data_IF_736209623390
#
_entry.id   IF_736209623390
#
_cell.length_a   1.000
_cell.length_b   1.000
_cell.length_c   1.000
_cell.angle_alpha   90.00
_cell.angle_beta   90.00
_cell.angle_gamma   90.00
#
_symmetry.space_group_name_H-M   'P 1'
#
loop_
_entity.id
_entity.type
_entity.pdbx_description
1 polymer ?
#
# COMPACT_ATOMS: atom_id res chain seq x y z
N UNK A 1 -8.78 -3.84 -5.09
CA UNK A 1 -7.53 -3.25 -4.58
C UNK A 1 -6.72 -3.30 -5.73
N UNK A 2 -5.27 -2.33 -6.16
CA UNK A 2 -4.66 -1.57 -7.24
C UNK A 2 -3.81 -3.26 -7.11
N UNK A 3 -3.55 -3.47 -6.20
CA UNK A 3 -2.30 -4.67 -6.28
C UNK A 3 -2.05 -5.92 -7.34
N UNK A 4 -3.26 -6.46 -7.69
CA UNK A 4 -2.73 -7.72 -8.53
C UNK A 4 -1.57 -8.66 -7.87
N UNK A 5 -0.79 -8.94 -8.69
CA UNK A 5 0.09 -9.48 -7.65
C UNK A 5 1.81 -8.83 -7.26
N UNK A 6 1.47 -7.32 -7.34
CA UNK A 6 2.05 -6.10 -6.83
C UNK A 6 2.46 -6.29 -5.50
N UNK A 7 1.45 -6.47 -4.59
CA UNK A 7 1.71 -6.45 -3.05
C UNK A 7 1.47 -7.63 -1.84
N UNK A 8 2.10 -9.42 -3.06
CA UNK A 8 1.80 -10.62 -2.87
C UNK A 8 2.97 -10.21 -1.87
N UNK A 9 4.28 -9.86 -1.90
CA UNK A 9 5.25 -10.30 -0.81
C UNK A 9 4.85 -9.50 0.16
N UNK A 10 4.37 -8.53 0.23
CA UNK A 10 4.08 -7.92 1.27
C UNK A 10 2.71 -8.47 2.03
N UNK A 11 1.78 -8.97 2.03
CA UNK A 11 0.84 -9.88 2.18
C UNK A 11 1.60 -10.92 3.17
N UNK A 12 2.23 -11.80 2.94
CA UNK A 12 3.05 -12.97 3.25
C UNK A 12 3.75 -12.60 4.22
N UNK A 13 4.47 -11.07 4.09
CA UNK A 13 5.70 -10.59 4.96
C UNK A 13 4.97 -10.07 6.47
N UNK A 14 3.48 -9.57 5.94
CA UNK A 14 2.81 -8.39 7.26
C UNK A 14 2.26 -9.66 7.52
N UNK A 15 2.35 -10.83 7.46
CA UNK A 15 1.41 -11.82 8.27
C UNK A 15 -0.10 -11.91 7.95
N UNK A 16 -0.50 -11.84 6.50
CA UNK A 16 -2.01 -11.92 6.24
C UNK A 16 -2.19 -12.82 5.22
N UNK A 17 -1.11 -12.86 4.64
CA UNK A 17 -1.20 -14.38 4.04
C UNK A 17 -0.13 -15.48 4.33
N UNK A 18 -0.74 -16.54 4.37
CA UNK A 18 0.36 -17.60 4.45
C UNK A 18 0.31 -18.89 3.13
N UNK A 19 0.86 -19.25 2.61
CA UNK A 19 0.65 -20.60 1.41
C UNK A 19 0.17 -21.68 2.18
N UNK A 20 -0.82 -22.00 1.10
CA UNK A 20 -1.63 -23.43 1.03
C UNK A 20 -1.47 -24.67 1.55
N UNK A 21 -1.30 -25.14 2.63
CA UNK A 21 -1.21 -26.77 3.01
C UNK A 21 -1.23 -27.84 1.46
N UNK A 22 -1.40 -27.46 0.68
CA UNK A 22 -2.12 -28.43 -0.59
C UNK A 22 -1.04 -27.71 -1.63
N UNK A 23 -0.66 -27.11 -1.84
CA UNK A 23 0.76 -26.35 -2.78
C UNK A 23 2.20 -26.63 -2.17
N UNK A 24 2.81 -26.54 -2.96
CA UNK A 24 4.48 -26.39 -3.08
C UNK A 24 4.95 -24.95 -3.99
N UNK A 25 6.08 -25.87 -3.69
CA UNK A 25 7.38 -24.63 -4.66
C UNK A 25 7.46 -22.99 -4.50
N UNK A 26 7.41 -22.71 -3.47
CA UNK A 26 6.74 -21.25 -2.14
C UNK A 26 8.55 -21.33 -1.61
N UNK A 27 9.53 -21.96 -1.86
CA UNK A 27 10.38 -22.26 -0.61
C UNK A 27 11.16 -20.78 -0.45
N UNK A 28 11.68 -20.53 -1.57
CA UNK A 28 12.48 -19.24 -1.80
C UNK A 28 11.94 -17.62 -1.03
N UNK A 29 10.31 -17.59 -1.28
CA UNK A 29 9.52 -16.76 -0.93
C UNK A 29 9.74 -17.17 0.83
N UNK A 30 8.94 -18.53 1.30
CA UNK A 30 8.94 -18.89 2.32
C UNK A 30 9.85 -18.56 3.24
N UNK A 31 11.45 -18.77 2.83
CA UNK A 31 13.08 -18.82 3.66
C UNK A 31 13.14 -17.50 3.14
N UNK A 32 12.43 -16.50 2.54
CA UNK A 32 13.61 -15.40 2.52
C UNK A 32 14.33 -15.19 1.38
N UNK A 33 14.91 -16.51 1.08
CA UNK A 33 15.76 -16.52 0.12
C UNK A 33 15.31 -15.89 -1.63
N UNK A 34 15.15 -14.87 -1.54
CA UNK A 34 14.62 -14.21 -2.68
C UNK A 34 15.68 -14.12 -4.34
N UNK A 35 15.10 -14.44 -4.91
CA UNK A 35 15.59 -14.19 -5.95
C UNK A 35 15.44 -13.32 -7.17
N UNK A 36 16.50 -12.64 -8.38
CA UNK A 36 16.06 -11.47 -9.21
C UNK A 36 15.12 -11.96 -10.14
N UNK A 37 14.49 -12.87 -9.85
CA UNK A 37 13.48 -13.37 -10.75
C UNK A 37 12.06 -13.29 -9.93
N UNK A 38 11.97 -12.84 -9.05
CA UNK A 38 10.93 -12.88 -8.01
C UNK A 38 10.36 -11.08 -7.99
N UNK A 39 9.07 -10.96 -8.20
CA UNK A 39 8.44 -9.67 -8.13
C UNK A 39 8.68 -8.61 -9.22
N UNK A 40 9.21 -9.38 -10.57
CA UNK A 40 10.24 -8.11 -11.21
C UNK A 40 8.95 -7.35 -11.64
N UNK A 41 7.82 -7.87 -12.16
CA UNK A 41 6.74 -6.60 -12.12
C UNK A 41 6.94 -5.01 -11.35
N UNK A 42 6.81 -5.27 -10.03
CA UNK A 42 7.01 -4.19 -9.45
C UNK A 42 7.74 -2.98 -9.92
N UNK A 43 8.92 -3.44 -10.91
CA UNK A 43 9.82 -3.16 -11.39
C UNK A 43 9.37 -2.62 -12.46
N UNK A 44 9.77 -3.66 -13.73
CA UNK A 44 9.41 -3.80 -14.75
C UNK A 44 7.93 -3.17 -15.27
N UNK A 45 7.06 -3.28 -14.78
CA UNK A 45 5.83 -2.70 -15.20
C UNK A 45 5.48 -1.19 -15.32
N UNK A 46 6.21 -0.87 -13.74
CA UNK A 46 6.18 0.43 -13.43
C UNK A 46 6.95 1.76 -14.12
N UNK A 47 8.04 0.92 -14.96
CA UNK A 47 8.58 1.42 -15.59
C UNK A 47 8.09 1.98 -16.87
N UNK A 48 7.92 0.52 -17.53
CA UNK A 48 7.33 0.56 -18.69
C UNK A 48 6.27 0.96 -19.47
N UNK A 49 5.03 0.36 -17.72
CA UNK A 49 3.77 1.13 -18.40
C UNK A 49 3.42 2.62 -17.45
N UNK A 50 3.85 2.49 -16.55
CA UNK A 50 3.25 3.66 -15.77
C UNK A 50 4.16 4.75 -15.46
N UNK A 51 5.34 5.31 -15.37
CA UNK A 51 5.96 6.21 -15.47
C UNK A 51 6.61 6.84 -16.78
N UNK A 52 6.67 5.92 -17.92
CA UNK A 52 6.52 6.15 -19.15
C UNK A 52 5.31 6.55 -19.71
N UNK A 53 4.44 6.56 -19.08
CA UNK A 53 3.03 6.87 -19.99
C UNK A 53 2.45 8.58 -19.18
N UNK A 54 2.89 8.47 -17.64
CA UNK A 54 2.80 9.73 -17.04
C UNK A 54 3.98 10.38 -17.55
N UNK A 55 5.01 10.45 -17.98
CA UNK A 55 6.06 11.18 -18.97
C UNK A 55 5.75 11.51 -19.71
N UNK A 56 5.45 10.87 -20.57
CA UNK A 56 4.67 11.82 -21.87
C UNK A 56 3.32 12.62 -22.03
N UNK A 57 2.81 12.12 -20.95
CA UNK A 57 1.76 13.26 -20.78
C UNK A 57 2.37 14.45 -19.95
N UNK A 58 3.50 14.78 -18.94
CA UNK A 58 3.93 15.97 -19.11
C UNK A 58 4.78 16.19 -19.99
N UNK A 59 5.21 15.43 -20.96
CA UNK A 59 5.88 16.13 -21.88
C UNK A 59 5.42 16.62 -23.41
N UNK A 60 3.87 16.51 -23.46
CA UNK A 60 3.19 16.77 -24.28
C UNK A 60 2.13 18.01 -23.51
N UNK A 61 2.09 18.24 -22.04
CA UNK A 61 0.84 18.98 -21.66
C UNK A 61 1.95 20.46 -21.78
N UNK A 62 1.78 21.34 -22.82
CA UNK A 62 2.54 22.19 -23.49
C UNK A 62 2.03 23.62 -22.83
N UNK A 63 0.74 23.88 -23.27
CA UNK A 63 -0.01 25.13 -22.93
C UNK A 63 -0.70 24.91 -21.52
N UNK A 64 -1.57 26.08 -21.22
CA UNK A 64 -1.98 26.72 -20.28
C UNK A 64 -3.54 25.21 -20.52
N UNK A 65 -3.84 24.96 -20.96
CA UNK A 65 -4.98 24.49 -21.16
C UNK A 65 -5.09 23.26 -20.68
N UNK A 66 -3.62 22.32 -20.94
CA UNK A 66 -3.28 21.21 -20.08
C UNK A 66 -2.87 20.66 -18.69
N UNK A 67 -3.13 21.98 -18.06
CA UNK A 67 -2.50 22.06 -16.55
C UNK A 67 -3.18 21.17 -15.56
N UNK A 68 -4.22 20.89 -16.01
CA UNK A 68 -4.59 19.49 -14.75
C UNK A 68 -3.93 18.12 -15.32
N UNK A 69 -3.91 17.88 -16.56
CA UNK A 69 -3.44 16.90 -16.75
C UNK A 69 -1.88 16.75 -16.52
N UNK A 70 -1.37 17.92 -16.66
CA UNK A 70 0.36 18.12 -15.59
C UNK A 70 -0.25 17.74 -14.75
N UNK A 71 -0.56 18.24 -13.66
CA UNK A 71 -0.96 18.48 -12.52
C UNK A 71 -1.34 16.22 -11.98
N UNK A 72 -1.70 15.52 -12.62
CA UNK A 72 -2.24 14.48 -12.59
C UNK A 72 -0.88 13.46 -12.37
N UNK A 73 -0.29 13.96 -14.09
CA UNK A 73 1.08 13.42 -14.09
C UNK A 73 2.07 13.55 -13.39
N UNK A 74 2.30 14.37 -12.91
CA UNK A 74 2.97 14.97 -11.69
C UNK A 74 3.19 13.89 -10.42
N UNK A 75 1.59 13.92 -9.79
CA UNK A 75 1.58 13.20 -8.92
C UNK A 75 1.59 11.80 -8.64
N UNK A 76 0.90 11.60 -9.71
CA UNK A 76 0.91 10.09 -10.39
C UNK A 76 2.64 9.45 -10.18
N UNK A 77 3.42 10.24 -11.23
CA UNK A 77 5.02 9.77 -11.27
C UNK A 77 5.64 10.02 -9.84
N UNK A 78 5.21 10.64 -8.88
CA UNK A 78 5.38 11.10 -7.96
C UNK A 78 5.35 9.35 -6.94
N UNK A 79 4.20 9.44 -7.00
CA UNK A 79 2.75 7.50 -6.15
C UNK A 79 4.02 6.52 -6.38
N UNK A 80 4.45 6.66 -7.85
CA UNK A 80 5.28 5.41 -8.60
C UNK A 80 6.31 5.65 -8.04
N UNK A 81 7.32 6.53 -8.14
CA UNK A 81 8.52 6.85 -7.54
C UNK A 81 8.74 6.06 -6.15
N UNK A 82 7.58 7.05 -5.19
CA UNK A 82 7.88 6.56 -3.86
C UNK A 82 7.40 4.96 -3.21
N UNK A 83 6.88 4.15 -4.13
CA UNK A 83 7.06 2.48 -4.21
C UNK A 83 8.39 2.49 -4.58
N UNK A 84 9.09 2.53 -5.61
CA UNK A 84 10.13 2.37 -5.99
C UNK A 84 11.09 2.37 -5.29
N UNK A 85 11.04 3.60 -4.42
CA UNK A 85 12.00 3.77 -3.37
C UNK A 85 11.90 3.38 -2.51
N UNK A 86 10.67 2.89 -1.44
CA UNK A 86 10.63 2.21 -0.44
C UNK A 86 10.78 0.49 -0.99
N UNK A 87 10.34 0.06 -2.23
CA UNK A 87 11.01 -0.97 -2.36
C UNK A 87 12.72 -1.04 -2.75
N UNK A 88 13.46 -0.67 -3.19
CA UNK A 88 14.33 -1.14 -3.77
C UNK A 88 15.44 0.30 -2.99
N UNK A 89 15.30 0.97 -2.36
CA UNK A 89 15.92 2.18 -2.11
C UNK A 89 16.27 3.20 -3.65
N UNK A 90 17.57 3.25 -3.98
CA UNK A 90 18.09 3.75 -5.26
C UNK A 90 17.54 2.96 -6.04
N UNK A 91 17.12 4.49 -7.38
CA UNK A 91 16.16 3.64 -8.40
C UNK A 91 16.73 4.71 -9.93
N UNK A 92 16.54 4.25 -10.76
CA UNK A 92 16.72 5.38 -11.82
C UNK A 92 15.70 6.40 -11.57
N UNK A 93 16.12 7.80 -11.76
CA UNK A 93 15.33 8.67 -11.27
C UNK A 93 15.56 9.72 -12.33
N UNK A 94 16.49 10.42 -11.92
CA UNK A 94 16.73 11.97 -13.02
C UNK A 94 16.86 11.78 -14.63
N UNK A 95 17.82 10.44 -14.31
CA UNK A 95 18.03 9.75 -15.94
C UNK A 95 17.52 9.21 -16.53
N UNK A 96 16.33 8.39 -16.03
CA UNK A 96 15.19 7.95 -16.37
C UNK A 96 14.15 7.94 -17.63
N UNK A 97 13.48 7.35 -18.06
CA UNK A 97 12.49 7.42 -18.99
C UNK A 97 12.97 8.74 -20.34
N UNK A 98 14.71 8.67 -20.71
CA UNK A 98 14.78 8.97 -21.45
C UNK A 98 15.47 8.06 -22.74
N UNK A 99 14.74 7.05 -23.11
CA UNK A 99 15.08 6.26 -23.88
C UNK A 99 15.00 6.99 -25.45
N UNK A 100 16.46 6.34 -26.06
CA UNK A 100 16.55 6.55 -27.39
C UNK A 100 17.70 7.87 -27.44
N UNK A 101 17.27 8.34 -26.20
CA UNK A 101 19.09 9.50 -25.66
C UNK A 101 19.78 9.11 -24.86
N UNK A 102 19.22 8.61 -23.49
CA UNK A 102 19.82 8.00 -22.85
C UNK A 102 19.20 6.73 -22.71
N UNK A 103 20.31 5.41 -22.85
CA UNK A 103 19.96 4.32 -22.55
C UNK A 103 19.98 3.12 -21.25
N UNK A 104 20.86 3.87 -20.47
CA UNK A 104 21.97 3.03 -18.70
C UNK A 104 21.77 4.27 -18.04
N UNK A 105 20.20 4.34 -17.61
CA UNK A 105 20.20 5.53 -16.63
C UNK A 105 21.13 5.07 -15.14
N UNK A 106 21.29 5.87 -14.49
CA UNK A 106 22.06 5.87 -13.38
C UNK A 106 20.95 5.53 -12.41
N UNK A 107 21.31 4.74 -10.92
CA UNK A 107 20.56 4.78 -10.27
C UNK A 107 20.88 6.31 -9.04
N UNK A 108 19.81 6.95 -8.78
CA UNK A 108 20.05 8.02 -7.73
C UNK A 108 19.63 7.49 -6.75
N UNK A 109 20.20 8.24 -5.49
CA UNK A 109 20.36 7.81 -3.83
C UNK A 109 18.73 8.07 -3.88
N UNK A 110 17.93 7.69 -2.74
CA UNK A 110 16.65 6.95 -2.59
C UNK A 110 16.45 8.62 -1.20
N UNK A 111 17.53 8.95 -0.78
CA UNK A 111 17.53 10.44 0.18
C UNK A 111 17.20 11.47 -0.59
N UNK A 112 17.68 11.36 -2.26
CA UNK A 112 17.45 12.90 -2.83
C UNK A 112 16.56 12.34 -3.48
N UNK A 113 15.81 11.72 -4.23
CA UNK A 113 14.50 11.13 -4.59
C UNK A 113 13.68 11.95 -3.95
N UNK A 114 13.88 11.30 -2.33
CA UNK A 114 12.05 11.68 -1.68
C UNK A 114 12.13 13.77 -1.48
N UNK A 115 12.84 14.26 -1.34
CA UNK A 115 12.62 15.74 -1.58
C UNK A 115 12.20 16.26 -3.17
N UNK A 116 12.69 15.33 -4.33
CA UNK A 116 12.66 15.55 -5.52
C UNK A 116 10.67 15.62 -6.21
N UNK A 117 10.41 14.08 -5.11
CA UNK A 117 8.81 13.88 -5.07
C UNK A 117 7.99 14.73 -4.52
N UNK A 118 8.89 15.43 -3.00
CA UNK A 118 7.52 16.25 -2.79
C UNK A 118 7.58 17.61 -3.62
N UNK A 119 8.56 18.10 -4.08
CA UNK A 119 8.25 19.21 -5.25
C UNK A 119 7.82 18.75 -6.41
N UNK A 120 7.88 17.54 -7.00
CA UNK A 120 7.01 17.28 -7.81
C UNK A 120 5.49 17.06 -7.89
N UNK A 121 5.25 16.73 -6.62
CA UNK A 121 4.08 16.86 -5.81
C UNK A 121 2.97 18.22 -5.75
N UNK A 122 3.80 19.02 -5.33
CA UNK A 122 3.59 20.33 -5.08
C UNK A 122 3.80 21.34 -6.29
N UNK A 123 4.73 20.93 -7.32
CA UNK A 123 4.25 21.62 -8.45
C UNK A 123 3.25 21.04 -9.42
N UNK A 124 2.69 19.78 -8.69
CA UNK A 124 1.15 18.88 -9.17
C UNK A 124 0.18 20.10 -8.67
N UNK A 125 -0.05 20.13 -7.33
CA UNK A 125 -1.18 20.87 -7.09
C UNK A 125 -0.83 22.63 -7.42
N UNK A 126 0.34 23.14 -7.65
CA UNK A 126 0.18 24.56 -7.99
C UNK A 126 -0.12 24.48 -9.07
N UNK A 127 -0.31 23.32 -10.13
CA UNK A 127 -0.56 23.39 -12.05
C UNK A 127 -2.02 23.48 -11.57
N UNK A 128 -3.23 22.36 -10.97
CA UNK A 128 -3.85 22.33 -10.87
C UNK A 128 -4.71 23.33 -9.89
N UNK A 129 -4.30 24.28 -8.82
CA UNK A 129 -4.94 25.08 -8.14
C UNK A 129 -4.50 26.71 -9.18
N UNK A 130 -3.75 26.67 -10.07
CA UNK A 130 -3.14 27.86 -11.59
C UNK A 130 -4.44 27.53 -12.27
N UNK A 131 -4.85 26.24 -12.37
CA UNK A 131 -5.61 26.21 -13.68
C UNK A 131 -6.67 27.12 -14.26
N UNK A 132 -6.48 27.59 -15.68
CA UNK A 132 -7.40 28.86 -15.77
C UNK A 132 -9.00 28.11 -15.70
N UNK A 133 -9.88 29.03 -15.91
CA UNK A 133 -11.18 28.20 -16.03
C UNK A 133 -11.23 27.36 -17.17
N UNK A 134 -10.61 27.87 -18.51
CA UNK A 134 -10.85 27.23 -19.38
C UNK A 134 -9.55 25.96 -19.90
N UNK A 135 -9.23 25.93 -18.88
CA UNK A 135 -8.53 24.25 -18.67
C UNK A 135 -9.00 23.33 -18.97
N UNK A 136 -8.66 22.26 -19.70
CA UNK A 136 -9.34 21.05 -20.58
C UNK A 136 -9.50 20.10 -18.71
N UNK A 137 -10.99 19.86 -18.52
CA UNK A 137 -11.13 18.69 -17.34
C UNK A 137 -11.15 17.62 -18.36
N UNK A 138 -10.26 16.85 -17.65
CA UNK A 138 -9.82 14.91 -17.63
C UNK A 138 -11.49 14.73 -17.96
N UNK A 139 -12.63 14.73 -17.07
CA UNK A 139 -13.77 14.05 -16.76
C UNK A 139 -13.69 12.61 -16.52
N UNK A 140 -14.45 11.75 -17.63
CA UNK A 140 -14.41 10.69 -18.01
C UNK A 140 -12.55 9.77 -18.30
N UNK A 141 -11.84 10.66 -18.83
CA UNK A 141 -10.19 9.78 -18.35
C UNK A 141 -9.93 9.88 -17.29
N UNK A 142 -10.51 10.78 -16.36
CA UNK A 142 -9.63 10.23 -15.03
C UNK A 142 -10.49 9.15 -14.76
N UNK A 143 -10.38 8.13 -14.18
CA UNK A 143 -10.60 7.07 -13.56
C UNK A 143 -10.97 6.76 -11.64
N UNK A 144 -10.42 8.22 -11.63
CA UNK A 144 -9.79 7.53 -9.87
C UNK A 144 -11.17 9.31 -9.67
N UNK A 145 -10.97 10.52 -9.72
CA UNK A 145 -11.55 10.99 -9.55
C UNK A 145 -12.85 11.72 -10.61
N UNK A 146 -13.10 11.64 -11.46
CA UNK A 146 -13.86 11.80 -12.65
C UNK A 146 -13.63 13.49 -13.04
N UNK A 147 -12.46 13.93 -12.97
CA UNK A 147 -12.08 15.39 -13.42
C UNK A 147 -12.50 15.91 -12.02
N UNK A 148 -12.99 16.00 -10.69
CA UNK A 148 -12.86 16.74 -9.46
C UNK A 148 -11.72 16.86 -8.87
N UNK A 149 -11.28 18.24 -9.52
CA UNK A 149 -9.29 18.19 -9.39
C UNK A 149 -9.37 18.71 -8.28
N UNK A 150 -10.25 19.30 -6.97
CA UNK A 150 -9.89 19.85 -5.43
C UNK A 150 -9.98 18.01 -4.99
N UNK A 151 -10.26 17.07 -5.75
CA UNK A 151 -9.82 15.36 -4.74
C UNK A 151 -8.92 15.05 -5.22
N UNK A 152 -8.24 15.53 -6.49
CA UNK A 152 -6.69 15.55 -6.74
C UNK A 152 -5.67 15.74 -6.11
N UNK A 153 -6.00 17.22 -5.52
CA UNK A 153 -5.11 18.27 -4.09
C UNK A 153 -5.58 17.63 -3.01
N UNK A 154 -6.48 17.09 -2.50
CA UNK A 154 -6.24 15.99 -1.34
C UNK A 154 -6.34 14.95 -1.31
N UNK A 155 -5.54 14.47 -2.51
CA UNK A 155 -5.26 12.97 -2.75
C UNK A 155 -3.10 12.88 -2.83
N UNK A 156 -3.13 14.29 -3.70
CA UNK A 156 -1.70 14.95 -3.45
C UNK A 156 -1.36 14.86 -2.28
N UNK A 157 -1.54 15.79 -1.33
CA UNK A 157 -1.74 16.03 -0.28
C UNK A 157 -1.43 15.39 1.02
N UNK A 158 -2.43 13.79 1.06
CA UNK A 158 -2.26 12.71 1.66
C UNK A 158 -0.99 11.72 1.03
N UNK A 159 -0.51 12.04 -0.23
CA UNK A 159 0.65 11.20 -0.58
C UNK A 159 2.10 12.04 0.04
N UNK A 160 2.16 12.87 0.06
CA UNK A 160 2.90 14.24 0.38
C UNK A 160 3.15 13.50 2.09
N UNK A 161 1.89 13.63 2.89
CA UNK A 161 2.07 13.04 4.31
C UNK A 161 2.30 11.61 4.10
N UNK A 162 1.81 10.74 3.66
CA UNK A 162 3.00 9.20 3.46
C UNK A 162 3.91 9.21 3.51
N UNK A 163 4.29 9.82 2.16
CA UNK A 163 5.71 10.13 2.01
C UNK A 163 6.61 10.66 3.15
N UNK A 164 6.05 11.58 4.00
CA UNK A 164 6.81 12.80 4.90
C UNK A 164 6.90 11.77 6.33
N UNK A 165 5.94 10.97 6.45
CA UNK A 165 5.60 9.90 7.66
C UNK A 165 6.47 8.90 7.59
N UNK A 166 7.11 8.28 6.12
CA UNK A 166 8.51 7.37 6.44
C UNK A 166 9.60 7.94 6.67
N UNK A 167 9.84 9.59 6.99
CA UNK A 167 10.95 10.17 7.57
C UNK A 167 10.85 10.26 9.00
N UNK A 168 9.94 9.65 9.85
CA UNK A 168 9.54 9.91 11.07
C UNK A 168 10.73 9.30 12.12
N UNK A 169 11.65 8.70 11.66
CA UNK A 169 12.88 7.91 12.25
C UNK A 169 14.07 8.55 10.87
N UNK A 170 14.14 9.22 10.16
CA UNK A 170 15.30 9.39 9.42
C UNK A 170 15.91 10.28 10.15
N UNK A 171 17.22 10.50 10.58
CA UNK A 171 17.94 11.46 10.71
C UNK A 171 17.63 13.13 9.89
N UNK A 172 17.06 14.20 10.48
CA UNK A 172 16.95 15.34 10.29
C UNK A 172 15.55 15.14 9.29
N UNK A 173 14.93 14.27 9.14
CA UNK A 173 13.48 14.03 8.24
C UNK A 173 12.42 15.01 9.23
N UNK A 174 12.50 15.41 10.33
CA UNK A 174 11.34 15.75 11.29
C UNK A 174 11.14 17.84 10.87
N UNK A 175 12.62 18.23 10.61
CA UNK A 175 12.28 19.43 9.86
C UNK A 175 12.01 19.61 8.65
N UNK A 176 12.05 18.72 7.73
CA UNK A 176 11.40 18.66 6.55
C UNK A 176 10.04 18.37 6.87
N UNK A 177 9.68 17.28 7.69
CA UNK A 177 7.61 17.00 7.74
C UNK A 177 7.85 18.17 8.25
N UNK A 178 7.80 19.29 9.37
CA UNK A 178 7.45 20.48 9.88
C UNK A 178 7.34 21.45 8.77
N UNK A 179 7.87 21.69 8.29
CA UNK A 179 7.93 22.86 6.68
C UNK A 179 7.31 22.48 5.80
N UNK A 180 6.78 20.88 5.52
CA UNK A 180 6.28 20.57 4.48
C UNK A 180 4.69 20.19 4.87
N UNK A 181 4.36 20.23 5.96
CA UNK A 181 3.23 19.95 6.63
C UNK A 181 2.58 21.86 7.07
N UNK A 182 3.58 22.79 7.29
CA UNK A 182 2.88 24.27 7.44
C UNK A 182 1.93 24.55 6.64
N UNK A 183 0.85 24.82 7.88
CA UNK A 183 -0.54 25.34 7.17
C UNK A 183 -1.01 24.61 6.54
N UNK A 184 -0.99 23.21 6.61
CA UNK A 184 -1.74 22.05 6.61
C UNK A 184 -2.85 21.82 7.46
N UNK A 185 -4.35 21.04 7.47
CA UNK A 185 -5.35 20.58 8.25
C UNK A 185 -5.68 19.89 7.80
N UNK A 186 -6.54 18.92 8.37
CA UNK A 186 -6.85 17.24 8.23
C UNK A 186 -7.93 17.81 7.59
N UNK A 187 -8.73 19.33 6.48
CA UNK A 187 -9.40 18.86 5.37
C UNK A 187 -8.53 19.32 4.32
N UNK A 188 -7.22 19.42 4.64
CA UNK A 188 -6.08 19.27 3.01
C UNK A 188 -5.87 18.03 3.04
N UNK A 189 -6.45 16.95 3.24
CA UNK A 189 -6.14 15.51 3.11
C UNK A 189 -7.30 14.97 2.77
N UNK A 190 -7.32 13.37 1.93
CA UNK A 190 -8.70 12.61 1.63
C UNK A 190 -9.44 12.55 3.54
N UNK A 191 -10.63 12.48 3.35
CA UNK A 191 -11.37 11.99 4.45
C UNK A 191 -12.53 11.53 4.25
N UNK A 192 -13.41 10.59 5.50
CA UNK A 192 -14.19 9.91 5.07
C UNK A 192 -15.01 9.79 4.01
N UNK A 193 -15.22 9.03 3.20
CA UNK A 193 -15.65 8.32 2.18
C UNK A 193 -14.91 9.41 0.47
N UNK A 194 -13.97 9.70 0.86
CA UNK A 194 -12.87 10.22 -0.10
C UNK A 194 -11.82 9.20 -0.68
N UNK A 195 -12.31 8.24 -1.24
CA UNK A 195 -11.10 7.15 -1.42
C UNK A 195 -10.81 7.71 -3.03
N UNK A 196 -9.19 7.43 -2.86
CA UNK A 196 -8.64 7.23 -4.04
C UNK A 196 -8.15 6.02 -5.15
N UNK A 197 -9.85 5.73 -5.40
CA UNK A 197 -10.29 4.49 -5.89
C UNK A 197 -10.36 4.18 -7.68
N UNK A 198 -9.47 3.30 -8.28
CA UNK A 198 -9.75 3.73 -9.72
C UNK A 198 -10.58 2.34 -10.17
N UNK A 199 -11.18 2.50 -11.27
CA UNK A 199 -11.91 1.71 -12.13
C UNK A 199 -12.66 2.16 -13.30
N UNK A 200 -11.34 1.43 -14.46
CA UNK A 200 -11.30 1.89 -15.89
C UNK A 200 -12.69 1.10 -16.22
N UNK A 201 -13.81 0.62 -15.66
CA UNK A 201 -15.04 -0.62 -16.52
C UNK A 201 -14.59 -1.57 -16.25
N UNK A 202 -13.97 -1.82 -15.06
CA UNK A 202 -13.76 -3.63 -14.63
C UNK A 202 -15.05 -4.24 -15.09
N UNK A 203 -14.92 -5.39 -15.13
CA UNK A 203 -16.00 -6.26 -16.03
C UNK A 203 -15.89 -7.98 -15.93
N UNK A 204 -16.48 -8.36 -15.49
CA UNK A 204 -16.60 -9.74 -15.40
C UNK A 204 -16.37 -10.96 -16.76
N UNK A 205 -16.60 -10.17 -18.26
CA UNK A 205 -16.88 -10.23 -19.24
C UNK A 205 -15.78 -11.51 -19.60
N UNK A 206 -13.96 -10.72 -19.66
CA UNK A 206 -12.84 -11.61 -19.66
C UNK A 206 -12.23 -11.75 -18.38
N UNK A 207 -11.00 -12.51 -17.90
CA UNK A 207 -10.03 -12.58 -17.08
C UNK A 207 -9.89 -11.19 -16.97
N UNK A 208 -9.23 -10.89 -17.72
CA UNK A 208 -8.09 -9.44 -18.00
C UNK A 208 -8.46 -7.92 -17.39
N UNK A 209 -9.95 -8.18 -18.00
CA UNK A 209 -11.21 -6.83 -17.66
C UNK A 209 -11.80 -7.11 -16.22
N UNK A 210 -11.43 -7.78 -15.12
CA UNK A 210 -11.76 -8.40 -14.09
C UNK A 210 -11.23 -7.00 -13.13
N UNK A 211 -11.31 -6.85 -12.14
CA UNK A 211 -10.70 -6.39 -11.01
C UNK A 211 -9.39 -6.72 -10.62
N UNK A 212 -8.07 -6.70 -10.65
CA UNK A 212 -6.66 -7.10 -10.54
C UNK A 212 -7.01 -7.96 -9.24
N UNK A 213 -7.65 -7.55 -8.49
CA UNK A 213 -7.48 -8.13 -7.20
C UNK A 213 -8.18 -9.41 -6.82
N UNK A 214 -9.50 -9.38 -7.39
CA UNK A 214 -10.36 -10.60 -7.67
C UNK A 214 -9.58 -11.52 -8.95
N UNK A 215 -9.29 -10.99 -9.94
CA UNK A 215 -8.61 -11.95 -10.81
C UNK A 215 -7.59 -12.50 -10.77
N UNK A 216 -6.88 -11.83 -9.85
CA UNK A 216 -5.39 -12.75 -9.10
C UNK A 216 -5.58 -14.05 -7.70
N UNK A 217 -6.29 -13.75 -7.01
CA UNK A 217 -6.96 -14.57 -5.68
C UNK A 217 -8.37 -14.90 -5.80
N UNK A 218 -9.08 -14.30 -6.24
CA UNK A 218 -10.77 -14.84 -6.18
C UNK A 218 -10.71 -15.66 -7.60
N UNK A 219 -11.62 -15.18 -8.84
CA UNK A 219 -12.63 -16.10 -9.37
C UNK A 219 -12.65 -16.03 -10.67
N UNK A 220 -12.27 -17.11 -11.61
CA UNK A 220 -12.77 -17.21 -13.04
C UNK A 220 -13.99 -16.25 -13.78
N UNK A 221 -13.86 -16.17 -14.99
CA UNK A 221 -15.09 -15.41 -15.03
C UNK A 221 -16.46 -16.24 -14.76
N UNK A 222 -16.46 -17.35 -15.04
CA UNK A 222 -17.13 -18.37 -14.37
C UNK A 222 -17.93 -19.23 -13.70
N UNK A 223 -17.01 -18.40 -12.06
CA UNK A 223 -17.01 -18.23 -10.61
C UNK A 223 -16.05 -19.29 -10.04
N UNK A 224 -15.51 -20.07 -11.20
CA UNK A 224 -14.59 -21.05 -10.65
C UNK A 224 -13.53 -20.85 -10.01
N UNK A 225 -12.51 -21.22 -8.49
CA UNK A 225 -11.31 -20.86 -7.86
C UNK A 225 -10.09 -20.50 -9.23
N UNK A 226 -10.00 -19.34 -9.09
CA UNK A 226 -8.52 -18.70 -9.78
C UNK A 226 -7.05 -20.08 -9.49
N UNK A 227 -6.57 -20.07 -9.48
CA UNK A 227 -5.28 -20.93 -9.20
C UNK A 227 -4.61 -20.36 -7.65
N UNK A 228 -4.55 -19.11 -7.37
CA UNK A 228 -3.79 -18.12 -6.49
C UNK A 228 -5.24 -18.51 -5.34
N UNK A 229 -6.20 -18.47 -5.67
CA UNK A 229 -7.72 -18.44 -4.81
C UNK A 229 -6.90 -19.84 -4.02
N UNK A 230 -6.30 -20.87 -4.04
CA UNK A 230 -6.09 -21.60 -2.91
C UNK A 230 -4.70 -22.22 -3.16
N UNK A 231 -4.13 -20.90 -3.20
CA UNK A 231 -2.20 -21.10 -3.20
C UNK A 231 -2.28 -20.17 -2.33
N UNK A 232 -2.93 -19.20 -1.78
CA UNK A 232 -2.70 -18.19 -0.87
C UNK A 232 -3.91 -18.24 0.23
N UNK A 233 -3.99 -18.91 1.58
CA UNK A 233 -4.71 -18.67 2.56
C UNK A 233 -4.50 -17.96 3.90
N UNK A 234 -5.28 -17.61 4.77
CA UNK A 234 -5.41 -16.86 5.71
C UNK A 234 -3.87 -17.30 6.33
N UNK A 235 -3.74 -16.52 6.98
CA UNK A 235 -2.70 -15.98 8.25
C UNK A 235 -2.88 -16.23 9.69
N UNK A 236 -2.31 -17.01 10.47
CA UNK A 236 -2.54 -17.39 11.65
C UNK A 236 -2.85 -15.58 12.38
N UNK A 237 -1.74 -15.16 11.94
CA UNK A 237 -1.11 -14.10 12.93
C UNK A 237 -2.63 -12.75 12.59
N UNK A 238 -2.54 -12.66 11.72
CA UNK A 238 -3.83 -11.52 11.22
C UNK A 238 -5.34 -12.34 11.78
N UNK A 239 -5.70 -13.27 11.41
CA UNK A 239 -6.63 -14.36 11.73
C UNK A 239 -6.39 -13.95 13.35
N UNK A 240 -5.82 -14.46 14.24
CA UNK A 240 -5.93 -14.60 15.57
C UNK A 240 -5.94 -13.07 16.30
N UNK A 241 -5.39 -11.91 15.48
CA UNK A 241 -5.69 -10.45 15.72
C UNK A 241 -7.15 -10.56 15.95
N UNK A 242 -7.81 -10.45 14.89
CA UNK A 242 -8.87 -10.57 14.46
C UNK A 242 -10.02 -10.84 15.40
N UNK A 243 -9.81 -12.28 15.65
CA UNK A 243 -10.48 -13.42 16.50
C UNK A 243 -10.48 -12.75 17.66
N UNK A 244 -9.35 -12.66 18.21
CA UNK A 244 -8.99 -12.47 20.31
C UNK A 244 -9.40 -11.11 20.38
N UNK A 245 -9.81 -9.77 19.81
CA UNK A 245 -9.99 -8.63 19.34
C UNK A 245 -11.56 -8.33 19.52
N UNK A 246 -12.57 -9.03 18.76
CA UNK A 246 -13.67 -9.67 18.55
C UNK A 246 -13.74 -8.76 17.39
N UNK A 247 -13.20 -8.59 16.20
CA UNK A 247 -12.88 -7.38 15.00
C UNK A 247 -13.96 -8.29 13.80
N UNK A 248 -14.66 -7.30 13.69
CA UNK A 248 -15.95 -7.91 12.61
C UNK A 248 -15.17 -7.61 11.09
N UNK A 249 -14.02 -7.31 11.18
CA UNK A 249 -13.54 -7.83 9.89
C UNK A 249 -12.82 -8.57 9.50
N UNK A 250 -12.19 -9.89 10.31
CA UNK A 250 -12.42 -11.47 10.36
C UNK A 250 -12.97 -12.00 9.46
N UNK A 251 -14.08 -11.50 9.56
CA UNK A 251 -15.33 -12.40 8.13
C UNK A 251 -15.35 -11.70 6.89
N UNK A 252 -14.84 -10.83 7.11
CA UNK A 252 -14.70 -9.78 5.84
C UNK A 252 -13.50 -10.30 4.58
N UNK A 253 -12.24 -10.15 5.67
CA UNK A 253 -11.05 -10.41 4.90
C UNK A 253 -10.86 -11.89 4.45
N UNK A 254 -11.32 -12.80 5.42
CA UNK A 254 -11.30 -14.16 5.67
C UNK A 254 -12.28 -14.84 5.88
N UNK A 255 -13.14 -15.93 4.55
CA UNK A 255 -13.93 -17.06 4.11
C UNK A 255 -13.84 -17.79 5.50
N UNK A 256 -14.91 -18.02 6.58
CA UNK A 256 -15.16 -19.27 7.06
C UNK A 256 -14.52 -20.27 6.50
N UNK A 257 -13.98 -21.25 7.27
CA UNK A 257 -13.53 -22.90 6.47
C UNK A 257 -14.31 -23.79 5.95
N UNK A 258 -14.78 -24.94 5.89
CA UNK A 258 -15.31 -26.30 5.76
C UNK A 258 -16.35 -26.05 7.10
N UNK A 259 -16.20 -25.93 7.93
CA UNK A 259 -16.41 -26.37 9.64
C UNK A 259 -17.13 -24.75 9.96
N UNK A 260 -17.09 -23.63 9.32
CA UNK A 260 -17.73 -22.60 9.55
C UNK A 260 -16.60 -21.79 10.47
N UNK A 261 -15.75 -21.92 10.60
CA UNK A 261 -14.56 -21.38 11.41
C UNK A 261 -13.75 -20.62 10.41
N UNK A 262 -13.62 -19.21 11.03
CA UNK A 262 -12.19 -18.06 10.30
C UNK A 262 -10.53 -18.62 11.34
N UNK A 263 -10.19 -19.17 10.50
CA UNK A 263 -8.96 -20.48 11.10
C UNK A 263 -7.88 -20.14 9.78
N UNK A 264 -6.34 -19.29 10.89
CA UNK A 264 -5.34 -19.11 9.91
C UNK A 264 -4.38 -20.17 10.39
N UNK A 265 -3.28 -20.32 9.24
CA UNK A 265 -2.18 -21.11 9.28
C UNK A 265 -0.79 -20.32 9.45
N UNK A 266 -0.07 -20.57 10.16
CA UNK A 266 0.95 -20.30 10.77
C UNK A 266 2.29 -19.80 9.32
N UNK A 267 2.60 -18.85 9.19
CA UNK A 267 4.01 -18.65 7.85
C UNK A 267 4.65 -19.56 7.68
N UNK A 268 4.90 -20.64 7.01
CA UNK A 268 6.02 -21.67 6.43
C UNK A 268 5.66 -22.68 7.19
N UNK A 269 4.59 -22.98 7.71
CA UNK A 269 4.57 -24.08 8.42
C UNK A 269 4.68 -25.69 7.33
N UNK A 270 4.85 -26.97 7.51
CA UNK A 270 5.07 -27.78 7.12
C UNK A 270 3.94 -28.98 7.53
N UNK A 271 3.08 -28.43 8.44
CA UNK A 271 2.48 -29.08 8.99
C UNK A 271 1.37 -29.54 7.94
N UNK A 272 1.27 -31.12 7.39
CA UNK A 272 0.67 -32.09 6.13
C UNK A 272 -0.71 -31.89 6.68
N UNK A 273 -1.48 -31.68 8.18
CA UNK A 273 -3.17 -31.69 8.39
C UNK A 273 -3.84 -30.19 7.86
N UNK A 274 -2.77 -29.27 7.68
CA UNK A 274 -3.38 -27.58 7.50
C UNK A 274 -3.46 -27.68 5.53
N UNK A 275 -4.85 -28.37 5.57
CA UNK A 275 -5.51 -28.36 3.98
C UNK A 275 -6.40 -27.27 4.16
N UNK A 276 -6.43 -26.86 2.82
CA UNK A 276 -7.45 -25.78 2.37
C UNK A 276 -9.05 -25.88 2.92
N UNK A 277 -9.42 -27.31 3.23
CA UNK A 277 -10.50 -27.42 3.84
C UNK A 277 -10.80 -26.83 5.15
N UNK A 278 -9.42 -26.99 5.91
CA UNK A 278 -9.90 -26.27 7.20
C UNK A 278 -8.99 -25.04 7.53
N UNK A 279 -8.06 -24.31 6.70
CA UNK A 279 -7.83 -22.53 6.58
C UNK A 279 -8.33 -22.38 6.09
N UNK A 280 -8.42 -21.26 6.33
CA UNK A 280 -9.45 -19.89 5.93
C UNK A 280 -9.22 -19.44 4.82
N UNK A 281 -9.70 -19.23 3.31
CA UNK A 281 -9.30 -18.60 2.33
C UNK A 281 -9.87 -17.18 2.24
N UNK A 282 -9.12 -16.02 1.33
CA UNK A 282 -9.27 -14.85 1.21
C UNK A 282 -10.94 -14.29 1.36
N UNK A 283 -11.26 -13.88 1.55
CA UNK A 283 -12.99 -12.96 2.37
C UNK A 283 -13.81 -12.92 1.28
N UNK A 284 -14.96 -12.34 1.63
CA UNK A 284 -15.98 -11.34 0.74
C UNK A 284 -15.92 -10.25 0.74
N UNK A 285 -15.29 -9.40 1.80
CA UNK A 285 -14.87 -8.13 2.00
C UNK A 285 -13.78 -7.64 0.93
N UNK A 286 -12.79 -8.34 0.17
CA UNK A 286 -11.81 -8.23 -0.56
C UNK A 286 -11.85 -8.51 -2.05
N UNK A 287 -13.03 -9.60 -2.04
CA UNK A 287 -13.45 -10.46 -3.03
C UNK A 287 -15.28 -10.08 -3.23
N UNK A 288 -15.67 -9.08 -2.93
CA UNK A 288 -17.05 -8.20 -3.29
C UNK A 288 -17.46 -8.85 -4.93
N UNK A 289 -16.74 -8.18 -5.89
CA UNK A 289 -17.32 -8.58 -7.38
C UNK A 289 -15.77 -7.84 -7.81
N UNK A 290 -15.63 -8.70 -9.44
CA UNK A 290 -15.25 -8.45 -10.61
C UNK A 290 -15.11 -7.31 -10.83
N UNK A 291 -16.56 -6.28 -10.62
CA UNK A 291 -16.55 -5.15 -11.41
C UNK A 291 -15.78 -4.12 -9.72
N UNK A 292 -15.20 -4.44 -8.86
CA UNK A 292 -15.14 -3.42 -7.81
C UNK A 292 -14.30 -2.24 -7.92
N UNK A 293 -14.51 -1.39 -7.34
CA UNK A 293 -12.83 -0.23 -7.42
C UNK A 293 -11.50 -1.01 -6.77
N UNK A 294 -10.44 -0.38 -7.69
CA UNK A 294 -9.39 -0.75 -7.39
C UNK A 294 -9.23 0.45 -6.68
N UNK A 295 -8.50 0.04 -5.07
CA UNK A 295 -7.94 1.46 -3.78
C UNK A 295 -6.84 1.24 -4.31
N UNK A 296 -6.05 2.55 -4.40
CA UNK A 296 -4.64 3.37 -3.98
C UNK A 296 -4.61 3.28 -2.91
N UNK A 297 -5.09 4.40 -2.03
CA UNK A 297 -4.89 5.38 -0.99
C UNK A 297 -6.68 5.28 -0.36
N UNK A 298 -7.37 4.40 0.48
CA UNK A 298 -8.27 4.46 1.33
C UNK A 298 -8.59 5.34 1.65
N UNK A 299 -9.58 5.93 2.32
CA UNK A 299 -10.21 7.22 2.98
C UNK A 299 -9.58 7.23 4.35
N UNK A 300 -9.56 5.29 4.97
CA UNK A 300 -9.52 5.07 6.08
C UNK A 300 -7.78 5.04 6.72
N UNK A 301 -7.03 4.77 5.16
CA UNK A 301 -5.41 4.65 5.47
C UNK A 301 -5.21 6.73 5.53
N UNK A 302 -5.70 7.52 4.76
CA UNK A 302 -5.49 8.80 5.00
C UNK A 302 -5.69 9.68 6.88
N UNK A 303 -6.75 8.68 7.01
CA UNK A 303 -7.73 9.02 8.84
C UNK A 303 -6.07 8.72 9.76
N UNK A 304 -5.81 7.52 9.23
CA UNK A 304 -4.49 7.08 10.19
C UNK A 304 -3.31 7.87 10.23
N UNK A 305 -3.01 8.06 8.94
CA UNK A 305 -1.80 8.92 8.79
C UNK A 305 -1.85 10.26 9.35
N UNK A 306 -3.34 11.01 9.05
CA UNK A 306 -3.53 12.20 9.70
C UNK A 306 -3.24 12.00 11.37
N UNK A 307 -4.10 11.07 12.16
CA UNK A 307 -4.25 10.88 13.28
C UNK A 307 -2.97 10.49 13.81
N UNK A 308 -2.00 9.77 13.02
CA UNK A 308 -0.35 9.59 13.12
C UNK A 308 0.57 11.00 13.55
N UNK A 309 0.19 11.75 12.61
CA UNK A 309 0.96 13.62 12.58
C UNK A 309 0.09 13.99 13.65
N UNK A 310 -0.95 14.34 14.10
CA UNK A 310 -1.43 14.65 14.82
C UNK A 310 -0.87 13.88 16.25
N UNK A 311 -0.44 12.90 16.57
CA UNK A 311 0.14 12.39 17.68
C UNK A 311 1.22 12.95 17.74
N UNK A 312 2.21 12.96 16.71
CA UNK A 312 3.61 13.64 16.97
C UNK A 312 3.55 15.02 16.73
N UNK A 313 2.68 15.58 16.68
CA UNK A 313 2.27 17.16 16.72
C UNK A 313 2.49 17.69 15.50
N UNK A 314 2.90 17.08 14.34
CA UNK A 314 3.32 17.35 12.82
C UNK A 314 2.21 18.20 12.59
N UNK A 315 0.81 17.99 12.79
CA UNK A 315 -0.29 18.64 12.25
C UNK A 315 -1.12 18.99 13.62
N UNK A 316 -1.56 20.24 13.06
CA UNK A 316 -2.34 21.16 14.65
C UNK A 316 -3.94 20.35 14.73
N UNK A 317 -4.37 20.21 16.03
CA UNK A 317 -5.60 19.69 15.94
C UNK A 317 -6.94 21.08 15.97
N UNK A 318 -6.74 21.12 14.75
CA UNK A 318 -7.62 22.26 14.47
C UNK A 318 -9.46 21.79 15.15
N UNK A 319 -10.53 22.57 14.11
CA UNK A 319 -11.76 22.81 14.69
C UNK A 319 -12.64 21.09 14.25
N UNK A 320 -11.90 20.26 13.92
CA UNK A 320 -12.10 19.36 12.74
C UNK A 320 -11.97 17.55 13.49
N UNK A 321 -11.18 17.54 14.36
CA UNK A 321 -10.99 16.22 15.07
C UNK A 321 -10.13 16.02 16.06
N UNK A 322 -10.34 15.52 16.81
CA UNK A 322 -9.11 15.01 17.94
C UNK A 322 -8.55 14.04 17.12
N UNK A 323 -7.47 12.85 17.96
CA UNK A 323 -6.59 12.12 17.26
C UNK A 323 -7.63 10.60 17.50
N UNK A 324 -8.87 10.86 18.27
CA UNK A 324 -9.26 9.69 18.63
C UNK A 324 -11.15 9.98 17.95
N UNK A 325 -11.28 11.18 17.15
CA UNK A 325 -12.21 11.37 16.12
C UNK A 325 -11.91 10.68 15.05
N UNK A 326 -10.13 11.18 14.80
CA UNK A 326 -9.47 10.55 13.56
C UNK A 326 -9.44 9.15 13.80
N UNK A 327 -9.41 8.33 14.47
CA UNK A 327 -9.00 6.82 14.56
C UNK A 327 -10.80 6.32 14.37
N UNK A 328 -11.70 6.70 15.14
CA UNK A 328 -12.81 6.61 14.68
C UNK A 328 -13.26 6.36 13.04
N UNK A 329 -13.08 7.68 12.57
CA UNK A 329 -13.66 7.44 11.71
C UNK A 329 -12.56 6.52 10.49
N UNK A 330 -11.20 6.28 10.89
CA UNK A 330 -10.55 5.74 10.63
C UNK A 330 -11.22 3.83 10.37
N UNK A 331 -11.37 3.33 11.47
CA UNK A 331 -11.95 2.62 11.60
C UNK A 331 -13.54 2.26 10.97
N UNK A 332 -14.72 3.07 11.02
CA UNK A 332 -15.82 3.57 10.05
C UNK A 332 -15.13 3.24 8.31
N UNK A 333 -14.52 3.94 8.10
CA UNK A 333 -13.93 4.07 6.66
C UNK A 333 -13.45 2.44 6.24
N UNK A 334 -12.79 1.82 6.94
CA UNK A 334 -12.31 0.20 6.94
C UNK A 334 -13.68 -0.41 7.11
N UNK A 335 -14.31 -0.53 8.17
CA UNK A 335 -15.58 -1.46 7.74
C UNK A 335 -16.16 -0.66 6.66
N UNK A 336 -16.69 0.04 6.31
CA UNK A 336 -17.20 0.64 5.22
C UNK A 336 -17.18 -0.11 3.49
N UNK A 337 -15.32 0.01 3.56
CA UNK A 337 -15.06 -0.48 2.45
C UNK A 337 -15.16 -1.77 2.31
N UNK A 338 -15.13 -2.46 3.60
CA UNK A 338 -15.13 -4.09 3.80
C UNK A 338 -17.01 -4.49 3.67
N UNK A 339 -17.54 -3.72 3.70
CA UNK A 339 -18.85 -3.75 3.38
C UNK A 339 -20.05 -4.28 4.99
N UNK A 340 -19.22 -4.06 6.16
CA UNK A 340 -19.64 -4.19 7.32
C UNK A 340 -20.51 -3.40 7.31
N UNK A 341 -22.16 -4.03 7.57
CA UNK A 341 -23.41 -3.13 7.42
C UNK A 341 -23.30 -1.84 9.32
N UNK A 342 -23.57 -0.83 8.72
CA UNK A 342 -23.64 0.71 9.85
C UNK A 342 -22.44 0.56 10.57
N UNK A 343 -21.46 1.16 9.18
CA UNK A 343 -19.75 1.11 9.40
C UNK A 343 -19.43 1.76 11.08
N UNK A 344 -19.90 3.38 10.66
CA UNK A 344 -19.72 4.20 11.79
C UNK A 344 -20.48 3.50 13.26
N UNK A 345 -21.90 2.66 13.33
CA UNK A 345 -22.33 2.30 14.81
C UNK A 345 -21.17 0.98 15.32
N UNK A 346 -20.69 -0.17 14.07
CA UNK A 346 -20.19 -0.95 14.35
C UNK A 346 -18.62 -0.24 15.01
N UNK A 347 -17.53 0.64 14.02
CA UNK A 347 -16.93 1.56 15.15
C UNK A 347 -17.01 1.74 16.40
N UNK A 348 -17.95 2.44 16.30
CA UNK A 348 -18.12 2.86 17.79
C UNK A 348 -17.82 1.63 18.73
N UNK A 349 -19.22 0.67 18.13
CA UNK A 349 -18.73 -0.29 19.43
C UNK A 349 -17.31 -1.22 19.58
N UNK A 350 -16.61 -1.12 18.49
CA UNK A 350 -15.60 -1.43 18.54
C UNK A 350 -14.10 -1.17 19.52
N UNK A 351 -14.54 0.19 19.39
CA UNK A 351 -13.76 1.00 20.20
C UNK A 351 -13.94 1.09 21.63
N UNK A 352 -15.44 1.11 22.10
CA UNK A 352 -16.01 1.12 23.17
C UNK A 352 -15.76 -0.55 23.97
N UNK A 353 -14.77 -1.72 23.34
CA UNK A 353 -14.27 -2.39 23.81
C UNK A 353 -13.55 -2.30 25.52
N UNK A 354 -13.70 -2.79 26.46
CA UNK A 354 -12.84 -2.87 27.49
C UNK A 354 -11.54 -4.36 26.67
N UNK A 355 -10.65 -3.52 25.82
CA UNK A 355 -10.06 -4.11 25.38
C UNK A 355 -8.52 -2.70 24.54
N UNK A 356 -7.50 -2.90 25.30
CA UNK A 356 -6.44 -2.24 24.89
C UNK A 356 -5.96 -2.13 23.58
N UNK A 357 -6.58 -3.31 23.02
CA UNK A 357 -6.10 -3.53 21.28
C UNK A 357 -6.96 -2.53 20.73
N UNK A 358 -8.27 -2.53 20.87
CA UNK A 358 -9.49 -1.80 20.30
C UNK A 358 -9.77 -0.48 20.41
N UNK A 359 -9.77 -0.27 22.10
CA UNK A 359 -10.25 1.30 22.83
C UNK A 359 -8.86 2.19 23.09
N UNK A 360 -8.50 3.23 22.17
CA UNK A 360 -7.64 4.20 22.46
C UNK A 360 -7.28 4.93 23.40
N UNK A 361 -8.82 4.85 24.24
CA UNK A 361 -8.20 5.34 25.54
C UNK A 361 -8.13 4.37 26.39
N UNK A 362 -7.40 3.12 26.56
CA UNK A 362 -7.16 2.28 26.65
C UNK A 362 -5.92 1.78 26.77
N UNK A 363 -5.24 2.57 25.68
CA UNK A 363 -4.41 2.42 25.31
C UNK A 363 -2.66 2.91 26.16
N UNK A 364 -1.76 2.25 26.09
CA UNK A 364 -0.64 2.66 26.88
C UNK A 364 0.51 3.58 26.22
N UNK A 365 0.28 3.06 24.70
CA UNK A 365 1.15 3.79 23.47
C UNK A 365 0.34 4.01 22.70
N UNK A 366 -0.43 5.57 22.70
CA UNK A 366 -1.31 5.55 21.56
C UNK A 366 -0.90 5.91 20.04
N UNK A 367 0.73 5.47 20.09
CA UNK A 367 1.70 6.09 18.28
C UNK A 367 1.78 4.20 18.25
N UNK A 368 1.93 3.23 18.93
CA UNK A 368 1.62 1.93 18.75
C UNK A 368 0.04 0.85 18.77
N UNK A 369 -0.52 1.97 19.15
CA UNK A 369 -2.31 1.76 18.95
C UNK A 369 -2.50 1.41 17.89
N UNK A 370 -2.29 3.42 16.74
CA UNK A 370 -2.62 3.58 16.23
C UNK A 370 -1.97 2.75 14.82
N UNK A 371 -0.56 2.40 14.60
CA UNK A 371 -0.07 1.53 13.77
C UNK A 371 -0.29 0.37 13.65
N UNK A 372 -1.19 -0.02 15.08
CA UNK A 372 -1.32 -1.26 15.10
C UNK A 372 -2.84 -1.90 14.42
N UNK A 373 -3.59 -0.55 14.58
CA UNK A 373 -5.29 -0.44 14.07
C UNK A 373 -5.54 -0.28 12.73
N UNK A 374 -4.09 0.60 11.69
CA UNK A 374 -3.62 0.76 10.56
C UNK A 374 -2.98 -0.33 10.04
N UNK A 375 -2.32 -1.32 10.71
CA UNK A 375 -1.99 -3.02 10.03
C UNK A 375 -3.22 -3.56 9.85
N UNK A 376 -3.50 -3.50 10.72
CA UNK A 376 -5.11 -4.40 10.60
C UNK A 376 -6.36 -4.04 9.61
N UNK A 377 -6.27 -2.50 9.27
CA UNK A 377 -6.97 -2.03 8.39
C UNK A 377 -6.42 -2.25 6.96
N UNK A 378 -5.03 -2.21 6.48
CA UNK A 378 -4.51 -2.38 5.59
C UNK A 378 -4.12 -3.39 5.06
N UNK A 379 -4.46 -4.45 5.92
CA UNK A 379 -5.14 -5.87 5.35
C UNK A 379 -5.43 -6.38 3.75
N UNK A 380 -4.53 -6.29 2.77
CA UNK A 380 -4.69 -6.55 1.78
C UNK A 380 -4.87 -5.56 0.75
N UNK A 381 -5.56 -4.06 0.98
CA UNK A 381 -5.83 -2.90 0.46
C UNK A 381 -4.12 -2.23 0.23
N UNK A 382 -3.17 -2.60 1.28
CA UNK A 382 -2.03 -1.72 1.01
C UNK A 382 -1.02 -2.39 2.06
N UNK A 383 -0.92 -3.42 1.86
CA UNK A 383 0.38 -4.39 2.92
C UNK A 383 1.50 -3.55 2.33
N UNK A 384 2.15 -2.97 1.11
CA UNK A 384 3.05 -2.43 0.88
C UNK A 384 3.36 -1.11 2.32
N UNK A 385 2.62 -0.97 2.53
CA UNK A 385 2.07 0.35 3.39
C UNK A 385 2.16 -0.22 4.81
N UNK A 386 1.58 -1.35 4.89
CA UNK A 386 1.64 -2.33 6.52
C UNK A 386 3.30 -2.12 6.85
N UNK A 387 4.07 -2.81 5.41
CA UNK A 387 5.56 -3.38 5.10
C UNK A 387 6.52 -2.08 5.38
N UNK A 388 5.66 -0.86 5.19
CA UNK A 388 6.60 0.46 5.27
C UNK A 388 6.63 0.87 6.87
N UNK A 389 5.68 1.03 7.32
CA UNK A 389 5.21 1.40 8.68
C UNK A 389 6.02 0.14 9.66
N UNK A 390 5.94 -0.76 9.17
CA UNK A 390 6.81 -2.29 10.14
C UNK A 390 8.24 -1.71 10.04
N UNK A 391 8.86 -1.49 9.05
CA UNK A 391 10.49 -0.39 8.63
C UNK A 391 10.55 0.02 9.22
N UNK A 392 9.74 1.19 9.34
CA UNK A 392 9.94 2.41 9.82
C UNK A 392 9.86 2.49 11.52
N UNK A 393 8.64 1.50 12.15
CA UNK A 393 8.46 1.34 13.04
C UNK A 393 8.82 0.02 14.12
N UNK A 394 8.69 -0.94 13.69
CA UNK A 394 8.77 -2.38 13.95
C UNK A 394 7.61 -2.38 14.39
N UNK A 395 6.24 -1.55 14.13
CA UNK A 395 5.09 -2.05 14.61
C UNK A 395 4.09 -2.26 14.07
N UNK A 396 3.44 -4.02 13.82
CA UNK A 396 3.55 -4.31 15.07
C UNK A 396 4.95 -5.32 15.42
N UNK A 397 4.80 -5.64 16.87
CA UNK A 397 6.40 -5.48 17.14
C UNK A 397 6.83 -7.04 16.99
N UNK A 398 5.35 -8.23 17.66
CA UNK A 398 5.39 -9.65 17.21
C UNK A 398 5.52 -10.22 15.95
N UNK A 399 5.65 -9.65 14.90
CA UNK A 399 5.09 -9.97 13.20
C UNK A 399 6.33 -11.16 13.18
N UNK A 400 5.46 -12.60 13.45
CA UNK A 400 6.45 -13.72 13.29
C UNK A 400 6.94 -13.66 11.86
N UNK A 401 8.54 -14.33 12.33
CA UNK A 401 9.35 -14.90 10.49
C UNK A 401 8.53 -16.28 10.35
N UNK A 402 8.83 -16.68 9.11
CA UNK A 402 8.69 -17.73 8.93
C UNK A 402 8.94 -18.92 9.48
N UNK A 403 8.39 -20.08 9.36
CA UNK A 403 8.88 -21.65 9.95
C UNK A 403 9.11 -22.38 9.45
N UNK A 404 9.12 -21.81 7.68
CA UNK A 404 9.53 -23.12 6.79
C UNK A 404 11.25 -23.62 7.06
N UNK A 405 11.52 -24.69 6.65
CA UNK A 405 13.09 -25.00 6.89
C UNK A 405 13.77 -24.50 6.16
N UNK A 406 14.74 -24.00 6.77
CA UNK A 406 15.91 -23.80 5.95
C UNK A 406 15.67 -21.76 5.80
N UNK A 407 14.74 -21.20 6.91
CA UNK A 407 14.37 -19.61 7.13
C UNK A 407 15.80 -19.55 8.09
N UNK A 408 16.60 -18.94 7.28
CA UNK A 408 17.68 -18.22 8.78
C UNK A 408 17.86 -17.01 8.90
N UNK A 409 16.90 -16.13 8.50
CA UNK A 409 16.47 -14.79 8.51
C UNK A 409 16.04 -14.32 10.00
N UNK A 410 16.32 -13.43 10.78
CA UNK A 410 16.59 -13.15 12.28
C UNK A 410 15.05 -11.83 11.64
N UNK A 411 14.51 -11.93 11.02
CA UNK A 411 13.17 -10.80 11.08
C UNK A 411 13.52 -10.79 9.41
N UNK A 412 11.85 -10.29 8.97
CA UNK A 412 11.30 -10.35 7.43
C UNK A 412 12.12 -9.03 6.92
N UNK A 413 12.41 -9.41 5.47
CA UNK A 413 13.07 -8.67 4.38
C UNK A 413 12.50 -7.02 4.60
N UNK A 414 13.54 -6.39 4.55
CA UNK A 414 13.28 -5.01 4.25
C UNK A 414 13.31 -4.28 2.94
N UNK A 415 13.97 -4.83 2.29
CA UNK A 415 13.93 -4.27 0.47
C UNK A 415 13.56 -5.60 -0.28
N UNK A 416 13.28 -5.52 -1.44
CA UNK A 416 13.64 -6.19 -2.77
C UNK A 416 14.81 -6.23 -3.65
N UNK A 417 15.48 -7.13 -4.13
CA UNK A 417 16.04 -7.40 -5.25
C UNK A 417 15.70 -6.58 -6.45
N UNK A 418 17.13 -6.10 -6.78
CA UNK A 418 16.49 -5.10 -8.31
C UNK A 418 16.29 -6.58 -9.22
N UNK A 419 15.42 -6.53 -9.99
CA UNK A 419 15.09 -7.60 -10.87
C UNK A 419 16.15 -7.81 -12.12
N UNK A 420 15.91 -9.31 -12.65
CA UNK A 420 17.36 -9.64 -13.38
C UNK A 420 17.24 -9.11 -14.96
N UNK A 421 16.15 -7.93 -15.09
CA UNK A 421 16.12 -6.97 -16.23
C UNK A 421 17.01 -6.11 -16.15
N UNK A 422 17.59 -5.38 -14.86
CA UNK A 422 18.55 -4.62 -14.81
C UNK A 422 20.11 -5.08 -14.83
N UNK A 423 20.12 -6.39 -14.53
CA UNK A 423 21.44 -7.36 -14.72
C UNK A 423 21.71 -7.39 -16.01
N UNK A 424 20.91 -7.46 -17.18
CA UNK A 424 20.88 -7.49 -18.34
C UNK A 424 21.18 -6.17 -19.23
N UNK A 425 20.43 -5.20 -18.75
CA UNK A 425 19.88 -3.81 -19.75
C UNK A 425 20.79 -3.03 -19.17
N UNK A 426 21.11 -3.03 -17.53
CA UNK A 426 21.60 -1.70 -17.14
C UNK A 426 23.03 -2.48 -16.05
N UNK A 427 23.94 -3.53 -16.81
CA UNK A 427 24.41 -3.84 -15.71
C UNK A 427 25.80 -3.24 -14.79
N UNK A 428 26.35 -2.17 -15.60
CA UNK A 428 26.94 -1.45 -14.87
C UNK A 428 26.91 -0.61 -13.80
N UNK A 429 25.79 0.11 -14.00
CA UNK A 429 24.98 0.92 -13.31
C UNK A 429 24.46 -0.06 -11.89
N UNK A 430 23.65 -1.14 -12.17
CA UNK A 430 23.46 -2.05 -10.97
C UNK A 430 24.43 -2.52 -9.92
N UNK A 431 25.58 -3.05 -10.60
CA UNK A 431 26.76 -3.29 -10.44
C UNK A 431 27.36 -2.23 -9.52
N UNK A 432 27.49 -1.46 -9.52
CA UNK A 432 27.86 0.06 -8.76
C UNK A 432 26.92 0.02 -7.50
N UNK A 433 25.24 -0.54 -7.74
CA UNK A 433 24.62 -0.60 -5.94
C UNK A 433 25.19 -2.02 -5.20
N UNK A 434 26.77 -2.23 -5.72
CA UNK A 434 26.95 -3.43 -4.92
C UNK A 434 25.78 -4.64 -4.86
N UNK A 435 26.14 -5.61 -3.94
CA UNK A 435 25.43 -7.03 -3.29
C UNK A 435 24.72 -6.25 -2.60
N UNK A 436 22.85 -6.51 -2.91
CA UNK A 436 22.14 -5.86 -2.18
C UNK A 436 20.98 -7.38 -1.06
N UNK A 437 22.00 -6.65 -0.22
CA UNK A 437 21.00 -7.68 1.32
C UNK A 437 19.79 -7.25 1.72
N UNK A 438 18.89 -8.04 1.45
CA UNK A 438 17.22 -7.86 1.10
C UNK A 438 16.88 -8.04 3.12
N UNK A 439 17.57 -8.61 3.86
CA UNK A 439 17.53 -8.67 5.38
C UNK A 439 17.95 -7.16 6.16
N UNK A 440 19.49 -7.28 6.15
CA UNK A 440 20.13 -5.97 6.45
C UNK A 440 20.33 -4.71 5.77
N UNK A 441 20.15 -4.77 4.32
CA UNK A 441 20.46 -3.27 3.78
C UNK A 441 19.40 -2.66 3.66
N UNK A 442 19.38 -1.84 4.86
CA UNK A 442 18.06 -0.45 5.05
C UNK A 442 18.01 0.11 3.71
N UNK A 443 16.17 0.71 3.46
CA UNK A 443 15.90 1.79 2.96
C UNK A 443 16.45 3.03 3.61
N UNK A 444 16.75 4.08 2.98
CA UNK A 444 17.53 5.19 3.57
C UNK A 444 17.10 5.58 4.45
N UNK A 445 15.43 6.10 4.54
CA UNK A 445 14.39 6.10 5.77
C UNK A 445 14.63 5.44 6.87
N UNK A 446 14.85 4.23 7.11
CA UNK A 446 14.80 3.34 8.22
C UNK A 446 16.01 3.51 9.25
N UNK A 447 15.45 3.64 10.44
CA UNK A 447 16.11 3.62 11.61
C UNK A 447 17.67 2.89 11.56
#
# INVERSE_FOLDING_TARGET
>A
MYSGGFSEFANLFMGYWAFSGDYGGYGTTATYNLTNNQYTSNWDFVYSNCLVNYQSIINNSRTANEANYFGIAQIMEAFHYQRLVDMYNNVPFTDALKGGTLNYPKYDNGSAIYPALLKKIDSGIAAINGASSAADNPGKYDVMFGGTMSNWVLFANTLKLKILLNLTQYSGGASLIQSELNGLTVSSFLGAGQDAAVNPGYANTTQSQQNPFYGFVGFTTNGSNYGNHDFYRANAYAVNFYNNHNDPRAGRFYAPNASGVIHGRVFGSQDGSEHNTVISSIGPGVLASASENAYLIPAFESLFLQAEAIQRGYLSIGSYGTMDALYQKAVSESFRVLGIASPAAAAATYDQQSDPKTNLSLASDPLTFLITQEWAALNMYDAVTAWNNWKRLRIPADLPVSIYPGTTAAHIPVRLLYPSSESTTNSANVTAQGTVDIINGKIFWMP
#
